data_IF_891850690278
#
_entry.id   IF_891850690278
#
_cell.length_a   1.000
_cell.length_b   1.000
_cell.length_c   1.000
_cell.angle_alpha   90.00
_cell.angle_beta   90.00
_cell.angle_gamma   90.00
#
_symmetry.space_group_name_H-M   'P 1'
#
loop_
_entity.id
_entity.type
_entity.pdbx_description
1 polymer ?
#
# COMPACT_ATOMS: atom_id res chain seq x y z
N UNK A 1 12.38 21.07 -10.20
CA UNK A 1 12.97 19.77 -10.17
C UNK A 1 12.95 19.72 -11.71
N UNK A 2 14.09 19.21 -12.18
CA UNK A 2 15.19 18.83 -13.49
C UNK A 2 14.49 17.58 -14.21
N UNK A 3 13.63 17.48 -15.59
CA UNK A 3 13.43 16.19 -15.99
C UNK A 3 13.72 14.95 -15.78
N UNK A 4 14.93 14.92 -15.29
CA UNK A 4 15.97 13.69 -15.10
C UNK A 4 15.72 13.38 -13.64
N UNK A 5 15.43 14.38 -12.72
CA UNK A 5 15.31 13.89 -11.76
C UNK A 5 14.19 13.52 -10.98
N UNK A 6 13.06 13.90 -11.87
CA UNK A 6 11.61 13.36 -11.74
C UNK A 6 11.28 11.96 -12.54
N UNK A 7 12.17 11.48 -13.76
CA UNK A 7 12.48 10.27 -13.86
C UNK A 7 12.88 9.43 -13.00
N UNK A 8 13.91 9.72 -12.62
CA UNK A 8 14.62 8.81 -11.18
C UNK A 8 13.68 8.80 -9.94
N UNK A 9 13.00 9.71 -9.50
CA UNK A 9 12.07 9.59 -8.55
C UNK A 9 11.43 8.38 -8.69
N UNK A 10 10.34 8.99 -9.86
CA UNK A 10 9.60 7.60 -10.61
C UNK A 10 9.66 6.43 -10.59
N UNK A 11 10.73 6.20 -11.03
CA UNK A 11 11.46 4.85 -11.23
C UNK A 11 11.63 4.08 -9.98
N UNK A 12 12.06 4.94 -8.66
CA UNK A 12 12.08 4.66 -7.12
C UNK A 12 11.33 4.48 -6.96
N UNK A 13 10.21 5.32 -7.02
CA UNK A 13 8.39 5.12 -6.27
C UNK A 13 7.81 3.93 -7.11
N UNK A 14 8.00 2.94 -8.19
CA UNK A 14 7.98 2.73 -9.15
C UNK A 14 8.27 1.26 -7.96
N UNK A 15 9.72 0.77 -7.97
CA UNK A 15 9.93 -0.19 -7.08
C UNK A 15 9.53 -0.08 -5.90
N UNK A 16 9.92 1.28 -4.97
CA UNK A 16 9.40 0.70 -3.82
C UNK A 16 7.83 0.50 -3.57
N UNK A 17 7.27 0.97 -4.76
CA UNK A 17 5.68 0.58 -4.53
C UNK A 17 5.21 -0.82 -4.53
N UNK A 18 6.27 -1.18 -5.72
CA UNK A 18 6.02 -3.25 -5.40
C UNK A 18 6.39 -3.79 -4.21
N UNK A 19 7.81 -3.17 -4.16
CA UNK A 19 8.45 -4.01 -3.06
C UNK A 19 7.57 -3.47 -1.57
N UNK A 20 6.83 -2.64 -1.64
CA UNK A 20 5.53 -2.19 -0.36
C UNK A 20 4.15 -3.57 -0.64
N UNK A 21 3.74 -3.66 -1.57
CA UNK A 21 2.81 -4.11 -1.96
C UNK A 21 3.09 -5.62 -2.25
N UNK A 22 4.49 -6.64 -2.28
CA UNK A 22 4.98 -7.68 -1.92
C UNK A 22 5.04 -8.08 -0.62
N UNK A 23 5.64 -7.08 -0.10
CA UNK A 23 5.44 -7.35 1.81
C UNK A 23 4.32 -7.09 2.35
N UNK A 24 3.10 -6.13 1.78
CA UNK A 24 2.16 -6.12 2.58
C UNK A 24 1.16 -7.55 2.28
N UNK A 25 1.82 -7.99 0.80
CA UNK A 25 1.03 -9.71 0.48
C UNK A 25 1.93 -10.56 1.81
N UNK A 26 2.69 -10.69 1.82
CA UNK A 26 3.46 -11.49 2.33
C UNK A 26 3.28 -11.42 4.32
N UNK A 27 2.92 -10.38 4.37
CA UNK A 27 2.12 -10.38 5.86
C UNK A 27 1.19 -10.61 6.09
N UNK A 28 0.02 -10.34 5.22
CA UNK A 28 -1.51 -10.83 5.17
C UNK A 28 -1.42 -12.54 5.17
N UNK A 29 -0.26 -13.07 4.33
CA UNK A 29 -0.60 -14.51 4.35
C UNK A 29 -0.39 -15.06 5.35
N UNK A 30 0.95 -14.48 6.14
CA UNK A 30 1.37 -14.90 7.41
C UNK A 30 0.24 -14.70 8.45
N UNK A 31 0.06 -13.58 8.46
CA UNK A 31 -1.18 -13.26 9.64
C UNK A 31 -2.44 -13.90 9.28
N UNK A 32 -2.74 -14.28 8.26
CA UNK A 32 -3.96 -15.01 7.79
C UNK A 32 -3.69 -16.51 7.93
N UNK A 33 -2.46 -17.28 8.06
CA UNK A 33 -2.18 -18.84 8.20
C UNK A 33 -1.80 -18.80 9.85
N UNK A 34 -1.57 -17.38 10.44
CA UNK A 34 -1.65 -17.88 11.99
C UNK A 34 -2.92 -18.32 12.47
N UNK A 35 -2.46 -19.14 13.29
CA UNK A 35 -3.80 -19.59 13.91
C UNK A 35 -4.28 -18.19 15.39
N UNK A 36 -5.47 -18.12 15.82
CA UNK A 36 -6.29 -17.16 15.92
C UNK A 36 -5.55 -17.33 17.43
N UNK A 37 -5.39 -17.86 18.33
CA UNK A 37 -4.96 -18.19 19.79
C UNK A 37 -3.63 -18.46 19.85
N UNK A 38 -3.24 -18.31 18.27
CA UNK A 38 -1.45 -18.74 18.42
C UNK A 38 -0.81 -17.39 19.29
N UNK A 39 0.68 -17.30 19.88
CA UNK A 39 0.95 -16.22 20.69
C UNK A 39 1.63 -15.39 19.38
N UNK A 40 0.92 -13.84 19.32
CA UNK A 40 2.05 -13.04 18.47
C UNK A 40 3.68 -13.23 18.70
N UNK A 41 4.21 -13.37 18.25
CA UNK A 41 5.71 -12.85 18.56
C UNK A 41 6.16 -11.66 17.76
N UNK A 42 7.19 -11.38 18.91
CA UNK A 42 7.94 -9.96 18.36
C UNK A 42 7.90 -9.57 16.85
N UNK A 43 8.83 -11.00 16.27
CA UNK A 43 8.86 -10.66 15.04
C UNK A 43 7.62 -10.09 14.04
N UNK A 44 6.55 -10.55 14.54
CA UNK A 44 5.23 -10.32 13.97
C UNK A 44 4.93 -9.03 13.91
N UNK A 45 5.22 -8.34 14.93
CA UNK A 45 5.06 -6.94 15.56
C UNK A 45 6.07 -6.11 15.02
N UNK A 46 7.29 -6.53 14.82
CA UNK A 46 8.23 -5.88 14.10
C UNK A 46 8.28 -6.17 12.44
N UNK A 47 7.68 -6.84 11.81
CA UNK A 47 7.45 -7.21 10.84
C UNK A 47 6.50 -6.06 10.08
N UNK A 48 5.34 -6.09 10.98
CA UNK A 48 4.44 -5.34 11.02
C UNK A 48 4.28 -3.79 10.58
N UNK A 49 5.16 -3.54 11.90
CA UNK A 49 5.82 -2.06 12.03
C UNK A 49 6.48 -1.74 10.55
N UNK A 50 7.34 -2.34 10.23
CA UNK A 50 8.31 -2.19 9.30
C UNK A 50 7.67 -2.20 7.77
N UNK A 51 6.60 -3.05 7.57
CA UNK A 51 5.92 -3.20 6.40
C UNK A 51 4.99 -2.01 6.38
N UNK A 52 4.57 -1.71 7.27
CA UNK A 52 3.36 -0.48 7.52
C UNK A 52 4.29 0.98 7.48
N UNK A 53 5.46 0.87 7.84
CA UNK A 53 6.33 2.38 7.14
C UNK A 53 6.71 2.61 6.43
N UNK A 54 7.12 0.89 5.35
CA UNK A 54 7.43 1.12 4.13
C UNK A 54 6.06 1.24 3.17
N UNK A 55 4.89 1.03 3.72
CA UNK A 55 3.47 1.48 2.58
C UNK A 55 3.63 3.09 2.91
N UNK A 56 4.13 3.71 4.51
CA UNK A 56 3.76 5.28 4.62
C UNK A 56 4.93 5.85 3.72
N UNK A 57 6.32 5.66 3.35
CA UNK A 57 7.09 6.36 2.96
C UNK A 57 6.94 5.96 1.02
N UNK A 58 5.97 4.99 0.52
CA UNK A 58 5.81 5.06 -0.57
C UNK A 58 4.54 5.60 -0.78
N UNK A 59 3.52 6.22 -0.06
CA UNK A 59 2.67 6.49 -0.05
C UNK A 59 2.92 7.98 -0.40
N UNK A 60 3.84 8.49 0.90
CA UNK A 60 4.10 9.81 0.95
C UNK A 60 5.48 10.11 -0.31
N UNK A 61 6.03 9.44 -0.75
CA UNK A 61 7.15 9.45 -2.37
C UNK A 61 6.03 9.58 -3.25
N UNK A 62 4.68 8.80 -3.30
CA UNK A 62 3.55 8.98 -4.42
C UNK A 62 3.41 10.19 -4.27
N UNK A 63 2.73 10.87 -3.20
CA UNK A 63 1.88 12.70 -2.59
C UNK A 63 2.88 13.54 -3.53
N UNK A 64 4.24 13.41 -3.18
CA UNK A 64 5.47 14.41 -3.65
C UNK A 64 5.56 14.45 -5.00
N UNK A 65 5.36 13.09 -5.93
CA UNK A 65 4.86 13.02 -7.27
C UNK A 65 3.95 13.72 -7.85
N UNK A 66 2.60 13.52 -6.95
CA UNK A 66 1.74 13.54 -7.92
C UNK A 66 1.47 15.37 -8.54
N UNK A 67 1.94 16.29 -7.79
CA UNK A 67 1.78 17.31 -8.44
C UNK A 67 2.51 17.68 -10.21
N UNK A 68 3.85 17.14 -9.81
CA UNK A 68 4.34 17.28 -11.11
C UNK A 68 3.85 16.58 -12.29
N UNK A 69 3.15 15.09 -11.95
CA UNK A 69 2.79 13.99 -12.57
C UNK A 69 0.94 14.61 -12.99
N UNK A 70 0.53 15.54 -12.38
CA UNK A 70 -0.30 15.64 -12.68
C UNK A 70 -0.65 17.08 -13.64
N UNK A 71 0.26 17.84 -13.58
CA UNK A 71 0.32 19.05 -14.86
C UNK A 71 0.98 18.13 -15.82
N UNK A 72 1.51 17.44 -16.13
CA UNK A 72 1.85 16.76 -17.28
C UNK A 72 1.38 15.62 -17.73
N UNK A 73 0.59 15.05 -16.95
CA UNK A 73 0.46 13.92 -17.65
C UNK A 73 -1.35 13.05 -17.59
N UNK A 74 -1.72 14.16 -16.51
CA UNK A 74 -3.18 13.90 -16.56
C UNK A 74 -3.85 14.44 -18.06
N UNK A 75 -3.83 15.39 -18.58
CA UNK A 75 -4.42 15.86 -19.94
C UNK A 75 -4.25 15.36 -21.00
N UNK A 76 -2.49 14.47 -21.56
CA UNK A 76 -2.10 13.29 -22.09
C UNK A 76 -3.27 12.07 -21.86
N UNK A 77 -3.36 11.64 -20.51
CA UNK A 77 -4.04 10.26 -20.50
C UNK A 77 -5.17 10.40 -20.85
N UNK A 78 -6.03 11.30 -20.48
CA UNK A 78 -7.57 11.89 -20.84
C UNK A 78 -7.64 11.80 -22.16
N UNK A 79 -7.29 12.68 -22.87
CA UNK A 79 -6.51 12.67 -24.84
C UNK A 79 -6.31 11.49 -25.11
N UNK A 80 -5.42 10.60 -24.52
CA UNK A 80 -5.15 9.23 -25.39
C UNK A 80 -6.41 8.19 -24.76
N UNK A 81 -6.79 8.39 -23.66
CA UNK A 81 -8.08 7.31 -23.55
C UNK A 81 -8.78 7.45 -21.82
N UNK A 82 -9.90 7.91 -21.94
CA UNK A 82 -10.60 8.26 -20.67
C UNK A 82 -10.75 7.53 -20.10
N UNK A 83 -10.95 5.77 -20.23
CA UNK A 83 -10.38 4.95 -19.51
C UNK A 83 -8.93 4.70 -18.29
N UNK A 84 -8.09 5.05 -19.41
CA UNK A 84 -6.55 4.87 -18.60
C UNK A 84 -6.37 6.31 -17.56
N UNK A 85 -6.99 7.93 -18.18
CA UNK A 85 -7.00 8.71 -17.20
C UNK A 85 -8.06 8.49 -16.35
N UNK A 86 -9.03 7.86 -16.13
CA UNK A 86 -9.74 6.85 -14.89
C UNK A 86 -9.03 6.58 -14.05
N UNK A 87 -8.63 5.33 -14.86
CA UNK A 87 -7.53 4.73 -13.68
C UNK A 87 -6.48 5.28 -12.93
N UNK A 88 -5.74 6.30 -13.59
CA UNK A 88 -4.77 6.83 -13.22
C UNK A 88 -5.56 8.13 -12.08
N UNK A 89 -6.47 8.44 -11.84
CA UNK A 89 -7.14 8.97 -10.67
C UNK A 89 -6.86 8.13 -9.53
N UNK A 90 -8.02 6.67 -10.16
CA UNK A 90 -7.85 5.47 -9.03
C UNK A 90 -7.25 5.36 -7.92
N UNK A 91 -6.21 4.61 -8.53
CA UNK A 91 -4.64 4.77 -8.34
C UNK A 91 -4.15 5.71 -7.03
N UNK A 92 -4.26 6.37 -7.27
CA UNK A 92 -4.50 7.72 -5.53
C UNK A 92 -5.42 7.32 -4.40
N UNK A 93 -6.68 6.81 -5.08
CA UNK A 93 -7.44 6.66 -3.85
C UNK A 93 -7.15 5.01 -3.06
N UNK A 94 -6.76 4.24 -4.50
CA UNK A 94 -6.10 2.94 -3.96
C UNK A 94 -5.35 2.96 -3.20
N UNK A 95 -4.31 3.58 -3.18
CA UNK A 95 -2.94 4.00 -2.52
C UNK A 95 -3.04 4.48 -1.39
N UNK A 96 -4.10 5.28 -1.54
CA UNK A 96 -4.94 6.02 0.52
C UNK A 96 -5.40 4.88 0.92
N UNK A 97 -5.93 3.94 0.22
CA UNK A 97 -7.15 3.46 1.25
C UNK A 97 -5.93 2.09 1.51
N UNK A 98 -4.95 1.40 1.26
CA UNK A 98 -3.78 0.72 1.47
C UNK A 98 -3.21 1.38 2.50
N UNK A 99 -2.75 2.65 2.84
CA UNK A 99 -2.08 3.44 3.52
C UNK A 99 -3.12 3.24 5.11
N UNK A 100 -4.38 3.82 4.90
CA UNK A 100 -5.63 3.44 5.67
C UNK A 100 -5.45 2.33 6.44
N UNK A 101 -6.08 1.23 5.31
CA UNK A 101 -6.32 0.30 5.93
C UNK A 101 -4.76 -0.65 7.04
N UNK A 102 -3.53 -0.79 6.35
CA UNK A 102 -2.62 -0.64 6.73
C UNK A 102 -2.24 0.01 8.54
N UNK A 103 -2.47 1.55 8.62
CA UNK A 103 -2.57 2.15 9.92
C UNK A 103 -3.42 1.28 10.86
N UNK A 104 -4.61 0.95 10.49
CA UNK A 104 -5.40 1.00 11.13
C UNK A 104 -5.77 -0.82 11.70
N UNK A 105 -4.46 -1.17 10.52
CA UNK A 105 -4.28 -2.76 11.34
C UNK A 105 -3.30 -2.97 11.80
N UNK A 106 -2.35 -2.27 12.33
CA UNK A 106 -1.25 -2.01 12.85
C UNK A 106 -1.59 -1.55 13.88
N UNK A 107 -2.10 -0.64 13.75
CA UNK A 107 -2.84 -0.37 15.43
C UNK A 107 -3.38 -0.91 16.29
N UNK A 108 -4.75 -1.89 15.46
CA UNK A 108 -5.61 -2.66 16.23
C UNK A 108 -4.46 -4.36 16.40
N UNK A 109 -3.30 -4.28 16.19
CA UNK A 109 -2.49 -5.18 16.27
C UNK A 109 -1.84 -5.13 17.29
N UNK A 110 -1.23 -4.31 17.61
CA UNK A 110 -0.84 -3.66 19.41
C UNK A 110 -1.52 -3.50 19.98
N UNK A 111 -2.50 -2.93 19.78
CA UNK A 111 -4.16 -3.05 20.95
C UNK A 111 -4.63 -4.31 21.79
N UNK A 112 -4.43 -5.73 20.40
CA UNK A 112 -4.78 -6.85 20.77
C UNK A 112 -3.96 -7.06 21.74
N UNK A 113 -2.57 -6.82 22.02
CA UNK A 113 -1.68 -7.43 22.75
C UNK A 113 -0.50 -9.04 22.79
N UNK A 114 0.45 -9.03 22.86
CA UNK A 114 1.01 -10.76 22.92
C UNK A 114 0.23 -11.76 23.53
N UNK A 115 -0.31 -11.33 25.16
CA UNK A 115 -1.03 -12.39 25.62
C UNK A 115 -2.47 -12.26 25.59
N UNK A 116 -3.12 -11.48 24.78
CA UNK A 116 -4.36 -11.19 24.75
C UNK A 116 -5.25 -12.04 24.70
N UNK A 117 -5.66 -13.36 25.23
CA UNK A 117 -6.36 -14.34 25.39
C UNK A 117 -7.99 -14.07 25.13
N UNK A 118 -8.69 -12.98 25.63
CA UNK A 118 -9.76 -12.40 25.73
C UNK A 118 -10.66 -12.07 24.54
N UNK A 119 -11.97 -11.91 24.66
CA UNK A 119 -12.50 -11.80 23.81
C UNK A 119 -12.23 -10.17 22.83
N UNK A 120 -12.02 -9.13 23.43
CA UNK A 120 -11.45 -8.23 22.61
C UNK A 120 -10.46 -7.94 21.74
N UNK A 121 -9.63 -8.70 22.09
CA UNK A 121 -8.21 -9.06 21.73
C UNK A 121 -8.33 -10.37 20.63
N UNK A 122 -9.37 -10.76 20.31
CA UNK A 122 -9.43 -11.71 19.37
C UNK A 122 -10.23 -11.00 18.28
N UNK A 123 -10.98 -9.96 18.47
CA UNK A 123 -11.57 -9.50 17.77
C UNK A 123 -10.85 -8.66 17.17
N UNK A 124 -9.82 -7.85 17.74
CA UNK A 124 -8.67 -6.79 17.38
C UNK A 124 -7.62 -7.58 16.03
N UNK A 125 -7.52 -8.75 17.18
CA UNK A 125 -6.32 -9.62 15.91
C UNK A 125 -7.43 -9.71 14.52
N UNK A 126 -8.45 -10.48 14.45
CA UNK A 126 -9.27 -10.10 13.36
C UNK A 126 -8.91 -8.92 12.67
N UNK A 127 -9.38 -7.85 13.33
CA UNK A 127 -9.28 -6.52 12.25
C UNK A 127 -8.13 -6.27 11.93
N UNK A 128 -7.01 -6.76 12.49
CA UNK A 128 -5.67 -6.84 12.07
C UNK A 128 -5.33 -7.56 10.60
N UNK A 129 -5.82 -8.80 11.27
CA UNK A 129 -5.82 -9.42 9.59
C UNK A 129 -6.28 -9.14 8.49
N UNK A 130 -7.65 -8.96 8.85
CA UNK A 130 -8.61 -8.52 7.61
C UNK A 130 -8.07 -6.72 7.01
N UNK A 131 -7.58 -5.94 7.59
CA UNK A 131 -7.12 -4.67 7.85
C UNK A 131 -5.48 -4.84 6.62
N UNK A 132 -4.89 -5.59 6.91
CA UNK A 132 -3.50 -6.00 6.07
C UNK A 132 -4.39 -6.72 5.11
N UNK A 133 -5.20 -7.61 4.91
CA UNK A 133 -4.93 -8.13 3.68
C UNK A 133 -6.16 -7.19 2.79
N UNK A 134 -6.89 -5.85 2.93
CA UNK A 134 -7.58 -4.77 2.33
C UNK A 134 -6.46 -4.35 1.40
N UNK A 135 -5.29 -4.15 2.96
CA UNK A 135 -4.38 -3.06 2.11
C UNK A 135 -3.18 -3.76 1.35
N UNK A 136 -3.15 -4.86 1.60
CA UNK A 136 -2.69 -5.56 0.26
C UNK A 136 -3.07 -5.74 -0.88
N UNK A 137 -4.68 -6.12 -1.32
CA UNK A 137 -5.06 -5.98 -2.07
C UNK A 137 -5.30 -4.50 -3.08
N UNK A 138 -5.02 -3.26 -2.37
CA UNK A 138 -5.19 -1.90 -2.67
C UNK A 138 -3.87 -1.75 -2.96
N UNK A 139 -2.73 -1.51 -2.59
CA UNK A 139 -1.97 -1.61 -2.61
C UNK A 139 -1.39 -2.48 -3.84
N UNK A 140 -1.90 -3.57 -4.08
CA UNK A 140 -1.20 -4.48 -5.49
C UNK A 140 -2.29 -3.92 -6.43
N UNK A 141 -3.64 -3.71 -6.53
CA UNK A 141 -4.60 -2.60 -7.60
C UNK A 141 -3.82 -1.78 -7.67
N UNK A 142 -3.20 -0.84 -7.21
CA UNK A 142 -2.89 0.55 -7.38
C UNK A 142 -1.31 0.26 -8.16
N UNK A 143 -0.35 -0.57 -7.59
CA UNK A 143 0.87 -0.83 -8.46
C UNK A 143 0.36 -1.89 -9.63
N UNK A 144 -0.37 -2.65 -10.32
CA UNK A 144 -0.80 -2.89 -11.11
C UNK A 144 -1.58 -2.18 -12.47
N UNK A 145 -2.40 -1.09 -11.93
CA UNK A 145 -2.92 0.35 -12.20
C UNK A 145 -1.66 0.98 -13.19
N UNK A 146 -0.81 1.31 -12.05
CA UNK A 146 0.04 2.35 -12.26
C UNK A 146 1.21 1.94 -13.06
N UNK A 147 1.18 0.30 -13.36
CA UNK A 147 2.33 -0.40 -14.16
C UNK A 147 1.87 -0.41 -15.60
N UNK A 148 -0.14 -0.51 -15.70
CA UNK A 148 -0.65 -0.57 -16.94
C UNK A 148 -0.55 0.90 -17.54
N UNK A 149 -0.94 2.18 -16.59
CA UNK A 149 -0.96 3.24 -16.93
C UNK A 149 0.91 3.50 -17.83
N UNK A 150 1.61 3.64 -17.18
CA UNK A 150 3.04 3.63 -17.82
C UNK A 150 3.38 2.85 -18.83
N UNK A 151 3.06 1.70 -18.64
CA UNK A 151 3.33 0.92 -20.29
C UNK A 151 2.35 1.38 -21.55
N UNK A 152 1.05 1.58 -21.37
CA UNK A 152 0.26 2.80 -22.47
C UNK A 152 0.85 4.09 -22.65
N UNK A 153 1.21 4.68 -21.58
CA UNK A 153 1.58 6.04 -22.35
C UNK A 153 2.57 6.64 -22.96
N UNK A 154 3.27 4.92 -23.47
CA UNK A 154 4.39 5.45 -23.95
C UNK A 154 4.86 6.74 -24.02
N UNK A 155 5.62 7.51 -23.23
CA UNK A 155 6.96 8.81 -23.24
C UNK A 155 8.02 8.36 -23.33
#
# INVERSE_FOLDING_TARGET
MTHELLRRVALVHGVLAWISAVALVALAVILVRLRNDARISRWIHLASAATTSLAVATFATGVWLDLPYRTHLRQRLFLASRSLGWLFERKLHLSFGALVFAGLALAALFAAGADGHDAPSRALRRASRTGYVASAFFALAACVIGTLVATRARF
#
